data_IF_938619059543
#
_entry.id   IF_938619059543
#
_cell.length_a   1.000
_cell.length_b   1.000
_cell.length_c   1.000
_cell.angle_alpha   90.00
_cell.angle_beta   90.00
_cell.angle_gamma   90.00
#
_symmetry.space_group_name_H-M   'P 1'
#
loop_
_entity.id
_entity.type
_entity.pdbx_description
1 polymer ?
#
# COMPACT_ATOMS: atom_id res chain seq x y z
N UNK A 1 -8.26 -9.69 53.88
CA UNK A 1 -7.72 -9.63 52.84
C UNK A 1 -6.44 -8.74 53.54
N UNK A 2 -5.23 -9.16 52.77
CA UNK A 2 -4.51 -8.38 53.05
C UNK A 2 -3.93 -7.72 51.87
N UNK A 3 -2.99 -6.31 52.27
CA UNK A 3 -2.32 -5.32 51.19
C UNK A 3 -1.43 -6.12 50.16
N UNK A 4 -0.77 -7.37 50.58
CA UNK A 4 -0.43 -8.35 49.87
C UNK A 4 -1.27 -9.04 48.72
N UNK A 5 -2.31 -9.29 49.31
CA UNK A 5 -2.92 -10.10 48.34
C UNK A 5 -3.45 -9.13 47.19
N UNK A 6 -4.34 -7.98 47.73
CA UNK A 6 -4.39 -7.02 46.65
C UNK A 6 -3.51 -6.62 45.65
N UNK A 7 -2.24 -6.38 46.21
CA UNK A 7 -1.00 -6.30 45.22
C UNK A 7 -0.74 -7.25 44.36
N UNK A 8 -0.56 -8.97 44.63
CA UNK A 8 -0.92 -9.94 43.87
C UNK A 8 -1.97 -9.73 42.64
N UNK A 9 -3.01 -9.35 43.38
CA UNK A 9 -3.91 -9.71 42.16
C UNK A 9 -3.81 -8.45 41.18
N UNK A 10 -3.42 -7.40 41.54
CA UNK A 10 -3.21 -6.37 40.11
C UNK A 10 -1.88 -6.76 39.62
N UNK A 11 -1.17 -7.16 39.77
CA UNK A 11 -0.09 -7.83 39.40
C UNK A 11 -0.50 -8.80 38.48
N UNK A 12 -1.10 -9.74 38.53
CA UNK A 12 -1.50 -10.84 37.80
C UNK A 12 -2.43 -10.11 36.54
N UNK A 13 -3.31 -9.00 37.01
CA UNK A 13 -4.19 -8.24 36.22
C UNK A 13 -3.27 -7.92 35.20
N UNK A 14 -2.09 -7.47 35.50
CA UNK A 14 -1.07 -6.23 35.13
C UNK A 14 -0.67 -7.34 33.96
N UNK A 15 -0.78 -8.63 34.12
CA UNK A 15 0.47 -9.78 33.52
C UNK A 15 -0.15 -9.77 32.12
N UNK A 16 -1.60 -10.55 32.55
CA UNK A 16 -2.51 -10.89 31.76
C UNK A 16 -2.64 -9.45 30.59
N UNK A 17 -2.99 -8.17 31.05
CA UNK A 17 -3.66 -7.10 30.30
C UNK A 17 -2.09 -7.53 29.43
N UNK A 18 -0.72 -7.25 29.22
CA UNK A 18 0.43 -7.18 29.23
C UNK A 18 0.46 -8.09 28.01
N UNK A 19 0.29 -9.50 28.20
CA UNK A 19 0.20 -10.70 27.33
C UNK A 19 -0.81 -10.03 26.11
N UNK A 20 -2.22 -9.83 26.82
CA UNK A 20 -3.29 -9.47 25.40
C UNK A 20 -2.68 -8.17 24.87
N UNK A 21 -2.20 -7.13 25.44
CA UNK A 21 -1.95 -5.75 24.04
C UNK A 21 -0.19 -6.68 23.53
N UNK A 22 0.65 -7.19 24.00
CA UNK A 22 1.68 -7.58 23.19
C UNK A 22 1.03 -8.61 21.80
N UNK A 23 -0.01 -9.08 22.17
CA UNK A 23 -0.85 -9.87 20.86
C UNK A 23 -1.59 -9.53 20.11
N UNK A 24 -2.38 -8.24 20.62
CA UNK A 24 -2.73 -7.15 19.65
C UNK A 24 -1.99 -6.88 18.65
N UNK A 25 -0.56 -5.67 19.72
CA UNK A 25 0.31 -5.15 18.64
C UNK A 25 0.89 -6.37 17.63
N UNK A 26 1.42 -7.56 18.14
CA UNK A 26 1.92 -8.10 16.93
C UNK A 26 0.59 -8.81 15.65
N UNK A 27 -0.54 -8.84 15.93
CA UNK A 27 -1.96 -8.81 14.76
C UNK A 27 -1.54 -7.37 14.11
N UNK A 28 -1.59 -6.17 14.40
CA UNK A 28 -1.85 -4.63 14.01
C UNK A 28 -0.88 -4.68 13.55
N UNK A 29 1.22 -5.16 13.77
CA UNK A 29 1.83 -5.11 12.98
C UNK A 29 1.97 -6.00 11.89
N UNK A 30 1.19 -7.07 11.70
CA UNK A 30 1.12 -8.07 10.38
C UNK A 30 -0.19 -7.35 9.94
N UNK A 31 -0.98 -6.25 10.09
CA UNK A 31 -1.93 -6.01 9.11
C UNK A 31 -0.86 -4.96 8.45
N UNK A 32 -0.48 -4.23 9.51
CA UNK A 32 0.55 -3.17 8.50
C UNK A 32 1.64 -3.19 7.53
N UNK A 33 2.44 -4.44 7.70
CA UNK A 33 2.95 -4.80 6.72
C UNK A 33 2.18 -5.52 5.66
N UNK A 34 0.92 -6.16 5.89
CA UNK A 34 0.29 -6.65 4.52
C UNK A 34 -0.43 -5.20 4.07
N UNK A 35 -0.30 -4.77 4.29
CA UNK A 35 -0.90 -2.90 3.91
C UNK A 35 0.06 -2.56 3.57
N UNK A 36 1.27 -2.24 3.51
CA UNK A 36 2.56 -1.75 2.72
C UNK A 36 2.36 -2.85 1.38
N UNK A 37 2.52 -4.08 1.66
CA UNK A 37 2.74 -4.88 0.19
C UNK A 37 1.76 -4.61 -0.34
N UNK A 38 0.25 -4.20 -0.14
CA UNK A 38 -0.68 -3.95 -1.19
C UNK A 38 -0.33 -2.54 -1.73
N UNK A 39 0.04 -1.52 -0.83
CA UNK A 39 0.28 -0.49 -1.51
C UNK A 39 1.40 -0.38 -2.55
N UNK A 40 2.35 -1.18 -2.32
CA UNK A 40 3.71 -1.21 -3.04
C UNK A 40 2.94 -1.96 -4.43
N UNK A 41 2.60 -3.37 -4.82
CA UNK A 41 1.64 -3.33 -5.41
C UNK A 41 0.99 -2.56 -6.64
N UNK A 42 0.01 -1.98 -5.64
CA UNK A 42 -0.29 -0.59 -6.29
C UNK A 42 0.22 0.36 -7.23
N UNK A 43 1.38 1.02 -6.35
CA UNK A 43 2.16 1.93 -6.84
C UNK A 43 3.39 1.04 -8.04
N UNK A 44 3.10 0.16 -8.09
CA UNK A 44 4.14 -0.47 -9.77
C UNK A 44 3.16 -0.89 -10.44
N UNK A 45 1.67 -1.12 -10.31
CA UNK A 45 1.08 -1.23 -11.33
C UNK A 45 0.31 0.41 -11.96
N UNK A 46 0.09 1.84 -11.25
CA UNK A 46 0.23 2.81 -11.59
C UNK A 46 1.15 3.04 -12.38
N UNK A 47 2.40 2.85 -12.08
CA UNK A 47 3.54 3.74 -12.84
C UNK A 47 3.44 2.64 -14.23
N UNK A 48 2.85 1.42 -14.37
CA UNK A 48 3.01 0.55 -15.47
C UNK A 48 2.01 1.13 -16.28
N UNK A 49 0.76 1.78 -15.73
CA UNK A 49 -0.23 2.61 -16.66
C UNK A 49 0.12 3.58 -17.02
N UNK A 50 0.86 4.62 -16.06
CA UNK A 50 1.32 5.79 -16.36
C UNK A 50 2.25 5.81 -17.70
N UNK A 51 3.12 4.44 -17.64
CA UNK A 51 4.12 4.62 -19.00
C UNK A 51 3.19 3.90 -20.27
N UNK A 52 2.65 3.01 -20.23
CA UNK A 52 1.85 2.89 -21.28
C UNK A 52 0.52 3.96 -22.01
N UNK A 53 0.49 4.92 -20.85
CA UNK A 53 -0.20 6.12 -21.05
C UNK A 53 0.46 6.93 -22.09
N UNK A 54 1.80 6.96 -21.42
CA UNK A 54 2.83 7.68 -22.44
C UNK A 54 3.48 7.10 -23.78
N UNK A 55 3.47 5.66 -23.90
CA UNK A 55 3.47 5.19 -25.00
C UNK A 55 2.33 5.68 -25.88
N UNK A 56 1.27 5.31 -25.53
CA UNK A 56 0.14 5.39 -26.31
C UNK A 56 -0.09 7.35 -27.22
N UNK A 57 0.71 7.59 -26.13
CA UNK A 57 0.30 9.28 -26.46
C UNK A 57 1.29 9.65 -27.69
N UNK A 58 2.73 8.88 -27.48
CA UNK A 58 3.57 9.22 -28.80
C UNK A 58 3.08 8.43 -29.66
N UNK A 59 2.69 7.38 -29.46
CA UNK A 59 1.82 6.42 -31.20
C UNK A 59 1.25 7.46 -31.62
N UNK A 60 0.11 7.48 -30.73
CA UNK A 60 -0.67 9.03 -31.45
C UNK A 60 -0.14 9.98 -32.18
N UNK A 61 0.61 10.83 -31.45
CA UNK A 61 1.27 12.05 -31.77
C UNK A 61 2.15 11.28 -33.50
N UNK A 62 2.88 10.58 -33.45
CA UNK A 62 3.46 9.47 -34.69
C UNK A 62 2.78 9.38 -36.02
N UNK A 63 1.45 9.10 -35.43
CA UNK A 63 -0.02 8.94 -36.68
C UNK A 63 -0.55 10.29 -37.16
N UNK A 64 -0.72 11.16 -36.16
CA UNK A 64 -0.94 12.31 -36.68
C UNK A 64 -0.14 12.75 -37.44
N UNK A 65 1.20 12.76 -37.21
CA UNK A 65 2.55 13.25 -38.48
C UNK A 65 2.35 12.77 -39.44
N UNK A 66 2.16 11.45 -39.53
CA UNK A 66 2.25 10.50 -40.83
C UNK A 66 0.81 10.86 -41.35
N UNK A 67 -0.51 11.13 -40.70
CA UNK A 67 -1.57 11.84 -41.66
C UNK A 67 -1.33 12.56 -42.39
N UNK A 68 -0.54 13.27 -41.76
CA UNK A 68 -0.60 15.11 -42.06
C UNK A 68 0.59 15.27 -43.29
N UNK A 69 1.73 14.21 -43.00
CA UNK A 69 2.50 14.22 -44.31
C UNK A 69 1.75 13.70 -45.93
N UNK A 70 1.00 12.63 -45.25
CA UNK A 70 0.32 11.65 -46.55
C UNK A 70 -0.23 12.64 -46.90
N UNK A 71 -1.09 13.79 -46.55
CA UNK A 71 -1.98 14.68 -46.89
C UNK A 71 -1.23 16.07 -47.69
N UNK A 72 -0.10 16.43 -47.38
CA UNK A 72 0.46 17.47 -48.18
C UNK A 72 1.36 16.65 -49.18
N UNK A 73 1.30 15.13 -49.15
CA UNK A 73 1.63 14.61 -50.34
C UNK A 73 0.98 14.44 -51.78
N UNK A 74 -0.59 14.93 -51.14
CA UNK A 74 -1.57 14.36 -51.67
C UNK A 74 -2.13 15.65 -52.69
N UNK A 75 -1.65 16.76 -51.77
CA UNK A 75 -1.80 18.14 -52.26
C UNK A 75 -1.30 18.41 -53.13
#
# INVERSE_FOLDING_TARGET
MTEKDDLVTQIERLEADNKRLKAQLRLANREIDRCHKTIDRYEKTVHAEANLLDECAKNMRMYSDNIQELYEQWK
#
